data_IF_928950102289
#
_entry.id   IF_928950102289
#
_cell.length_a   1.000
_cell.length_b   1.000
_cell.length_c   1.000
_cell.angle_alpha   90.00
_cell.angle_beta   90.00
_cell.angle_gamma   90.00
#
_symmetry.space_group_name_H-M   'P 1'
#
loop_
_entity.id
_entity.type
_entity.pdbx_description
1 polymer ?
#
# COMPACT_ATOMS: atom_id res chain seq x y z
N UNK A 1 20.26 -36.76 2.27
CA UNK A 1 19.10 -36.24 1.84
C UNK A 1 17.86 -36.54 0.80
N UNK A 2 17.42 -37.24 1.88
CA UNK A 2 16.31 -38.12 0.89
C UNK A 2 15.03 -38.09 0.67
N UNK A 3 14.51 -36.62 1.57
CA UNK A 3 13.05 -36.39 1.55
C UNK A 3 13.33 -35.04 1.17
N UNK A 4 12.63 -34.19 -0.04
CA UNK A 4 12.44 -33.00 -0.29
C UNK A 4 11.23 -32.53 -0.28
N UNK A 5 10.51 -31.52 0.49
CA UNK A 5 9.30 -31.02 0.30
C UNK A 5 9.44 -29.55 -0.24
N UNK A 6 8.49 -29.11 -1.64
CA UNK A 6 8.61 -28.72 -2.02
C UNK A 6 7.11 -27.84 -1.99
N UNK A 7 7.45 -26.31 -1.53
CA UNK A 7 5.99 -25.63 -1.79
C UNK A 7 5.61 -25.25 -3.36
N UNK A 8 4.42 -25.29 -3.37
CA UNK A 8 3.84 -24.44 -5.08
C UNK A 8 3.06 -24.33 -4.44
N UNK A 9 2.67 -22.49 -4.59
CA UNK A 9 1.89 -21.80 -4.73
C UNK A 9 1.40 -20.67 -5.70
N UNK A 10 0.52 -19.76 -6.04
CA UNK A 10 0.32 -18.66 -6.41
C UNK A 10 1.30 -17.60 -5.45
N UNK A 11 2.16 -16.93 -6.93
CA UNK A 11 2.72 -15.71 -6.01
C UNK A 11 1.90 -14.55 -5.78
N UNK A 12 0.46 -14.23 -6.59
CA UNK A 12 -0.28 -13.32 -6.17
C UNK A 12 -1.78 -13.52 -5.64
N UNK A 13 -2.40 -12.89 -5.00
CA UNK A 13 -3.72 -13.49 -4.41
C UNK A 13 -4.67 -11.82 -4.22
N UNK A 14 -5.78 -11.96 -4.64
CA UNK A 14 -6.40 -11.26 -3.86
C UNK A 14 -7.17 -11.76 -2.35
N UNK A 15 -7.87 -10.76 -1.86
CA UNK A 15 -8.04 -10.55 -0.07
C UNK A 15 -8.86 -11.52 -0.16
N UNK A 16 -9.59 -12.27 0.66
CA UNK A 16 -10.84 -13.13 0.65
C UNK A 16 -10.80 -14.64 -0.17
N UNK A 17 -9.64 -14.60 -0.91
CA UNK A 17 -9.84 -15.76 -2.02
C UNK A 17 -8.66 -17.28 -1.25
N UNK A 18 -9.44 -18.00 -1.51
CA UNK A 18 -8.61 -19.57 -0.99
C UNK A 18 -7.82 -19.66 -1.31
N UNK A 19 -6.35 -19.79 -0.92
CA UNK A 19 -5.25 -20.19 -1.27
C UNK A 19 -4.85 -21.64 -1.19
N UNK A 20 -4.63 -22.08 -2.63
CA UNK A 20 -3.90 -23.46 -2.34
C UNK A 20 -2.17 -23.82 -2.39
N UNK A 21 -1.96 -24.61 -1.27
CA UNK A 21 -0.46 -24.72 -1.54
C UNK A 21 -0.73 -26.44 -1.74
N UNK A 22 0.54 -26.74 -2.26
CA UNK A 22 1.10 -28.41 -2.75
C UNK A 22 2.37 -28.30 -1.32
N UNK A 23 2.24 -29.26 -0.74
CA UNK A 23 3.36 -29.95 -0.23
C UNK A 23 3.44 -31.61 -0.95
N UNK A 24 4.46 -31.15 -1.46
CA UNK A 24 4.64 -32.12 -2.48
C UNK A 24 6.14 -32.75 -1.99
N UNK A 25 5.71 -34.27 -2.04
CA UNK A 25 6.94 -34.90 -0.98
C UNK A 25 7.66 -36.08 -1.92
N UNK A 26 9.03 -35.55 -2.35
CA UNK A 26 9.79 -36.36 -3.15
C UNK A 26 10.84 -37.26 -2.23
N UNK A 27 10.67 -38.13 -2.48
CA UNK A 27 12.00 -39.36 -2.53
C UNK A 27 12.76 -39.36 -3.67
N UNK A 28 14.46 -39.26 -3.19
CA UNK A 28 15.31 -39.38 -4.09
C UNK A 28 15.74 -40.81 -4.52
N UNK A 29 14.91 -42.04 -3.16
CA UNK A 29 15.26 -43.33 -3.73
C UNK A 29 13.66 -43.19 -4.19
N UNK A 30 13.59 -44.45 -4.81
CA UNK A 30 11.72 -45.27 -4.81
C UNK A 30 11.66 -46.27 -3.68
N UNK A 31 12.48 -46.03 -2.54
CA UNK A 31 12.04 -46.84 -1.19
C UNK A 31 10.68 -45.87 -0.25
N UNK A 32 10.02 -46.78 -0.53
CA UNK A 32 8.77 -46.86 0.28
C UNK A 32 9.05 -46.42 1.50
N UNK A 33 8.92 -45.24 1.54
CA UNK A 33 8.54 -44.69 3.22
C UNK A 33 7.34 -44.51 3.97
N UNK A 34 6.85 -45.71 4.20
CA UNK A 34 5.54 -45.90 5.11
C UNK A 34 5.77 -45.32 6.30
N UNK A 35 4.51 -43.65 7.10
CA UNK A 35 4.83 -43.38 7.69
C UNK A 35 4.34 -41.91 7.49
N UNK A 36 4.84 -40.72 8.42
CA UNK A 36 3.96 -39.07 8.50
C UNK A 36 5.39 -38.34 8.25
N UNK A 37 5.19 -37.00 8.30
CA UNK A 37 5.98 -35.83 8.06
C UNK A 37 4.96 -34.70 8.82
N UNK A 38 5.42 -34.48 10.52
CA UNK A 38 5.02 -33.63 11.36
C UNK A 38 6.05 -32.69 11.01
N UNK A 39 4.97 -31.26 10.75
CA UNK A 39 5.52 -29.94 10.62
C UNK A 39 4.35 -29.00 11.15
N UNK A 40 5.75 -27.46 11.51
CA UNK A 40 5.08 -26.45 12.12
C UNK A 40 4.91 -25.70 10.70
N UNK A 41 3.44 -25.71 10.18
CA UNK A 41 3.24 -24.43 9.49
C UNK A 41 2.90 -22.78 9.70
N UNK A 42 3.98 -21.88 8.93
CA UNK A 42 3.31 -20.32 9.38
C UNK A 42 3.26 -20.21 8.61
N UNK A 43 2.31 -19.34 8.42
CA UNK A 43 1.27 -18.00 7.96
C UNK A 43 1.80 -16.59 8.45
N UNK A 44 2.49 -15.75 7.73
CA UNK A 44 2.73 -14.34 8.54
C UNK A 44 3.13 -13.52 7.48
N UNK A 45 1.98 -12.85 7.79
CA UNK A 45 1.69 -11.11 6.94
C UNK A 45 2.53 -10.02 7.77
N UNK A 46 3.39 -9.77 7.01
CA UNK A 46 4.51 -8.76 7.27
C UNK A 46 4.28 -7.75 7.48
N UNK A 47 2.83 -6.89 6.99
CA UNK A 47 2.22 -5.93 6.30
C UNK A 47 1.89 -5.56 8.05
N UNK A 48 0.76 -6.28 7.91
CA UNK A 48 -0.39 -6.49 9.08
C UNK A 48 0.06 -6.82 10.53
N UNK A 49 1.50 -7.30 10.23
CA UNK A 49 1.89 -8.25 11.60
C UNK A 49 1.03 -9.04 11.91
N UNK A 50 0.26 -10.06 11.22
CA UNK A 50 -0.46 -10.89 11.28
C UNK A 50 0.28 -12.59 11.21
N UNK A 51 0.36 -13.46 12.27
CA UNK A 51 1.02 -14.74 12.48
C UNK A 51 0.06 -15.31 12.74
N UNK A 52 -0.64 -16.81 11.77
CA UNK A 52 -1.03 -18.08 12.03
C UNK A 52 0.29 -19.50 12.07
N UNK A 53 -0.02 -19.90 13.62
CA UNK A 53 0.86 -20.79 13.48
C UNK A 53 -0.13 -22.67 13.75
N UNK A 54 0.05 -23.64 12.76
CA UNK A 54 -0.44 -24.62 12.97
C UNK A 54 0.67 -25.92 12.67
N UNK A 55 0.50 -26.57 13.95
CA UNK A 55 1.13 -28.24 13.42
C UNK A 55 0.02 -29.46 12.56
N UNK A 56 0.64 -29.13 11.63
CA UNK A 56 0.20 -30.14 10.38
C UNK A 56 0.72 -31.73 10.04
N UNK A 57 0.58 -32.52 9.67
CA UNK A 57 0.75 -33.32 8.96
C UNK A 57 0.68 -34.10 7.82
N UNK A 58 1.77 -34.87 7.27
CA UNK A 58 1.43 -35.22 5.82
C UNK A 58 1.35 -36.77 6.05
N UNK A 59 0.81 -38.03 5.75
CA UNK A 59 0.56 -39.26 5.37
C UNK A 59 1.97 -39.80 4.49
N UNK A 60 2.83 -40.26 4.66
CA UNK A 60 3.69 -41.18 3.39
C UNK A 60 2.66 -41.72 2.84
N UNK A 61 2.18 -42.20 2.13
CA UNK A 61 2.13 -44.05 1.31
C UNK A 61 2.93 -44.37 0.58
N UNK A 62 2.86 -45.38 -0.10
CA UNK A 62 3.74 -46.55 -0.98
C UNK A 62 4.08 -45.13 -2.07
N UNK A 63 3.33 -44.62 -2.60
CA UNK A 63 3.85 -43.42 -3.42
C UNK A 63 3.60 -41.97 -3.25
N UNK A 64 3.98 -41.14 -3.37
CA UNK A 64 4.42 -40.06 -3.11
C UNK A 64 3.50 -39.21 -2.42
N UNK A 65 3.90 -38.44 -1.80
CA UNK A 65 2.75 -37.64 -1.09
C UNK A 65 2.44 -36.28 -0.99
N UNK A 66 1.44 -36.21 -1.50
CA UNK A 66 0.56 -34.87 -2.16
C UNK A 66 -0.18 -34.65 -1.27
N UNK A 67 -0.18 -33.51 -0.27
CA UNK A 67 -1.39 -32.49 0.12
C UNK A 67 -1.50 -31.38 0.36
N UNK A 68 -2.54 -31.13 -0.54
CA UNK A 68 -3.15 -29.49 -0.49
C UNK A 68 -3.79 -29.02 0.55
N UNK A 69 -3.41 -27.57 0.98
CA UNK A 69 -3.90 -27.13 1.92
C UNK A 69 -4.37 -25.70 1.18
N UNK A 70 -5.32 -24.94 2.06
CA UNK A 70 -6.30 -24.16 1.89
C UNK A 70 -6.10 -23.12 3.12
N UNK A 71 -6.04 -21.92 2.55
CA UNK A 71 -6.05 -20.90 3.63
C UNK A 71 -6.85 -19.83 2.96
N UNK A 72 -7.69 -19.03 3.59
CA UNK A 72 -8.10 -18.07 3.27
C UNK A 72 -7.51 -17.00 3.34
N UNK A 73 -6.69 -16.17 2.42
CA UNK A 73 -6.23 -15.07 2.30
C UNK A 73 -7.39 -13.58 3.26
N UNK A 74 -6.67 -13.60 4.72
CA UNK A 74 -8.02 -12.68 5.20
C UNK A 74 -7.89 -11.23 5.24
N UNK A 75 -6.27 -11.13 5.25
CA UNK A 75 -5.97 -9.32 5.09
C UNK A 75 -4.76 -9.00 3.62
N UNK A 76 -4.86 -8.08 3.17
CA UNK A 76 -3.64 -7.51 1.77
C UNK A 76 -2.50 -7.60 3.18
N UNK A 77 -1.84 -7.54 1.85
CA UNK A 77 -0.28 -7.40 2.35
C UNK A 77 0.93 -8.26 1.92
N UNK A 78 2.01 -8.25 2.59
CA UNK A 78 3.19 -9.29 1.93
C UNK A 78 2.89 -10.54 2.80
N UNK A 79 2.72 -11.69 2.22
CA UNK A 79 2.79 -12.81 3.27
C UNK A 79 4.24 -13.58 2.70
N UNK A 80 4.46 -14.48 3.83
CA UNK A 80 5.59 -15.55 3.82
C UNK A 80 4.66 -16.59 4.88
N UNK A 81 4.86 -17.71 3.75
CA UNK A 81 4.19 -19.07 3.82
C UNK A 81 5.43 -19.80 4.09
N UNK A 82 5.89 -20.47 5.54
CA UNK A 82 7.08 -21.38 5.92
C UNK A 82 6.59 -22.40 6.29
N UNK A 83 7.44 -23.63 6.23
CA UNK A 83 7.39 -24.62 7.77
C UNK A 83 8.76 -25.03 8.48
N UNK A 84 8.56 -24.91 9.15
CA UNK A 84 9.89 -25.07 10.18
C UNK A 84 9.38 -26.74 10.94
N UNK A 85 10.41 -27.30 11.70
CA UNK A 85 10.26 -28.18 12.44
C UNK A 85 10.02 -29.64 12.00
N UNK A 86 10.34 -29.53 11.22
CA UNK A 86 9.75 -31.41 10.01
C UNK A 86 10.61 -32.47 10.66
N UNK A 87 9.54 -33.25 10.93
CA UNK A 87 10.05 -34.59 11.69
C UNK A 87 9.29 -35.76 11.06
N UNK A 88 10.46 -36.58 10.53
CA UNK A 88 10.22 -37.81 9.89
C UNK A 88 9.98 -39.22 10.70
N UNK A 89 8.14 -39.44 11.07
CA UNK A 89 8.11 -40.72 11.81
C UNK A 89 7.99 -41.68 11.19
N UNK A 90 8.02 -43.24 11.79
CA UNK A 90 7.89 -44.54 10.83
C UNK A 90 5.91 -44.45 11.32
N UNK A 91 5.55 -45.97 10.87
CA UNK A 91 4.32 -46.00 11.01
C UNK A 91 3.84 -46.19 12.27
N UNK A 92 4.84 -46.82 13.14
CA UNK A 92 4.24 -47.19 14.30
C UNK A 92 4.65 -46.06 15.18
N UNK A 93 5.12 -44.82 15.14
CA UNK A 93 5.71 -43.56 15.85
C UNK A 93 6.74 -44.02 16.61
N UNK A 94 7.17 -44.95 16.84
CA UNK A 94 8.57 -45.37 17.68
C UNK A 94 9.86 -44.58 17.25
N UNK A 95 9.84 -43.85 16.25
CA UNK A 95 11.11 -43.42 15.74
C UNK A 95 10.89 -42.15 15.21
N UNK A 96 11.31 -41.04 14.67
CA UNK A 96 11.68 -39.85 14.51
C UNK A 96 12.92 -39.37 14.40
N UNK A 97 12.71 -39.08 13.19
CA UNK A 97 14.49 -38.21 12.47
C UNK A 97 13.69 -36.61 12.13
N UNK A 98 14.77 -35.86 12.28
CA UNK A 98 14.72 -34.50 12.16
C UNK A 98 14.85 -34.08 10.57
N UNK A 99 14.36 -33.41 9.83
CA UNK A 99 14.55 -32.96 8.57
C UNK A 99 14.81 -31.85 8.49
N UNK A 100 15.93 -31.28 8.39
CA UNK A 100 16.89 -29.98 8.34
C UNK A 100 16.27 -29.19 7.18
N UNK A 101 15.25 -28.86 6.98
CA UNK A 101 14.50 -28.21 5.86
C UNK A 101 13.54 -27.22 6.29
N UNK A 102 14.06 -25.63 5.63
CA UNK A 102 13.49 -24.57 5.69
C UNK A 102 12.99 -24.09 4.36
N UNK A 103 11.77 -23.96 4.01
CA UNK A 103 11.68 -23.18 2.74
C UNK A 103 10.37 -22.45 3.24
N UNK A 104 10.95 -21.29 2.61
CA UNK A 104 9.99 -19.91 2.37
C UNK A 104 8.99 -19.72 1.50
N UNK A 105 8.26 -19.22 1.08
CA UNK A 105 7.20 -19.12 -0.07
C UNK A 105 6.88 -17.71 0.26
N UNK A 106 7.58 -16.70 -0.91
CA UNK A 106 7.19 -15.09 -0.26
C UNK A 106 5.79 -14.62 -1.68
N UNK A 107 4.64 -13.97 -0.93
CA UNK A 107 3.74 -14.13 -1.63
C UNK A 107 2.80 -12.26 -1.78
N UNK A 108 2.34 -12.28 -2.05
CA UNK A 108 1.21 -10.81 -1.90
C UNK A 108 0.05 -10.87 -2.51
N UNK A 109 -0.76 -10.57 -1.12
CA UNK A 109 -2.39 -10.74 -1.32
C UNK A 109 -2.60 -9.10 -1.31
N UNK A 110 -3.21 -9.18 -2.40
CA UNK A 110 -3.61 -7.61 -3.47
C UNK A 110 -4.96 -7.15 -2.02
N UNK A 111 -5.59 -6.16 -2.31
CA UNK A 111 -6.73 -5.45 -1.28
C UNK A 111 -8.07 -6.35 -2.36
N UNK A 112 -8.97 -6.42 -2.04
CA UNK A 112 -10.33 -6.43 -2.36
C UNK A 112 -10.79 -4.99 -2.86
N UNK A 113 -11.48 -5.35 -4.25
CA UNK A 113 -11.69 -3.56 -4.99
C UNK A 113 -13.32 -3.98 -4.01
N UNK A 114 -13.54 -2.31 -4.05
CA UNK A 114 -14.53 -1.92 -3.51
C UNK A 114 -15.28 -1.01 -4.59
N UNK A 115 -16.35 -1.40 -4.99
CA UNK A 115 -17.26 -0.42 -5.79
C UNK A 115 -17.72 0.58 -5.22
N UNK A 116 -17.52 1.84 -6.16
CA UNK A 116 -18.20 3.23 -5.83
C UNK A 116 -18.36 3.83 -6.71
N UNK A 117 -19.09 5.04 -6.44
CA UNK A 117 -19.03 5.97 -7.93
C UNK A 117 -18.36 7.50 -7.61
N UNK A 118 -17.32 8.09 -8.14
CA UNK A 118 -16.95 9.15 -7.90
C UNK A 118 -17.56 10.38 -8.60
N UNK A 119 -18.09 11.26 -8.00
CA UNK A 119 -19.13 12.61 -8.76
C UNK A 119 -17.97 12.97 -8.49
N UNK A 120 -17.43 13.30 -9.61
CA UNK A 120 -16.25 14.09 -10.28
C UNK A 120 -16.95 15.91 -10.35
N UNK A 121 -17.32 17.04 -9.48
CA UNK A 121 -17.73 18.18 -9.88
C UNK A 121 -16.88 19.13 -10.89
N UNK A 122 -17.09 19.07 -11.94
CA UNK A 122 -16.72 19.94 -12.91
C UNK A 122 -16.83 21.53 -12.13
N UNK A 123 -17.57 21.62 -11.86
CA UNK A 123 -18.06 23.29 -11.68
C UNK A 123 -16.97 23.66 -10.51
N UNK A 124 -16.03 23.13 -9.82
CA UNK A 124 -15.25 23.64 -9.04
C UNK A 124 -13.80 24.10 -10.02
N UNK A 125 -14.00 24.70 -11.36
CA UNK A 125 -13.18 25.25 -11.90
C UNK A 125 -12.32 26.59 -10.78
N UNK A 126 -10.94 26.66 -10.91
CA UNK A 126 -10.75 27.57 -10.22
C UNK A 126 -11.00 28.64 -10.35
N UNK A 127 -11.45 29.46 -9.83
CA UNK A 127 -11.72 30.66 -10.20
C UNK A 127 -10.80 31.81 -10.87
N UNK A 128 -11.57 32.20 -12.54
CA UNK A 128 -10.47 32.34 -13.66
C UNK A 128 -10.04 33.99 -13.32
N UNK A 129 -10.28 34.48 -12.54
CA UNK A 129 -9.92 35.71 -12.19
C UNK A 129 -8.52 35.69 -11.05
N UNK A 130 -7.62 34.79 -11.11
CA UNK A 130 -6.22 35.16 -10.08
C UNK A 130 -5.21 34.18 -11.23
N UNK A 131 -4.49 35.22 -11.72
CA UNK A 131 -2.95 34.48 -11.87
C UNK A 131 -2.82 33.40 -10.75
N UNK A 132 -3.06 32.27 -11.42
CA UNK A 132 -2.70 30.89 -10.06
C UNK A 132 -0.93 31.28 -10.23
N UNK A 133 -0.38 31.92 -8.97
CA UNK A 133 1.31 32.15 -9.09
C UNK A 133 1.11 30.67 -8.88
N UNK A 134 1.74 29.82 -9.91
CA UNK A 134 2.50 28.45 -9.81
C UNK A 134 3.69 28.76 -8.95
N UNK A 135 3.11 28.44 -7.24
CA UNK A 135 4.67 28.30 -6.85
C UNK A 135 5.41 27.65 -7.40
N UNK A 136 6.07 27.63 -8.12
CA UNK A 136 7.75 26.71 -8.36
C UNK A 136 8.14 26.43 -7.62
N UNK A 137 8.42 25.26 -7.67
CA UNK A 137 9.59 24.56 -6.52
C UNK A 137 10.47 23.82 -6.62
N UNK A 138 11.49 23.93 -6.18
CA UNK A 138 12.34 23.06 -6.53
C UNK A 138 12.06 21.72 -7.38
N UNK A 139 12.42 21.37 -8.49
CA UNK A 139 12.24 20.30 -9.21
C UNK A 139 13.43 20.22 -10.07
N UNK A 140 13.51 18.63 -10.88
CA UNK A 140 13.72 18.00 -12.00
C UNK A 140 13.64 19.00 -13.53
N UNK A 141 12.59 19.37 -13.83
CA UNK A 141 12.65 20.23 -14.49
C UNK A 141 13.53 21.58 -15.11
N UNK A 142 14.00 21.40 -16.04
CA UNK A 142 15.15 22.61 -16.47
C UNK A 142 15.17 23.36 -17.31
N UNK A 143 13.56 23.71 -17.84
CA UNK A 143 13.20 23.62 -19.06
C UNK A 143 12.73 25.26 -18.49
N UNK A 144 12.56 25.66 -17.26
CA UNK A 144 12.21 26.57 -16.65
C UNK A 144 13.33 26.85 -15.27
N UNK A 145 13.75 28.03 -14.87
CA UNK A 145 14.94 27.94 -13.53
C UNK A 145 14.18 28.36 -12.46
N UNK A 146 13.92 27.51 -11.22
CA UNK A 146 13.30 28.24 -10.14
C UNK A 146 14.27 29.08 -9.34
N UNK A 147 15.33 28.62 -9.56
CA UNK A 147 16.46 28.99 -8.04
C UNK A 147 17.99 29.37 -8.83
N UNK A 148 18.75 29.58 -8.48
CA UNK A 148 20.36 29.39 -8.72
C UNK A 148 20.72 29.43 -7.27
N UNK A 149 21.68 28.08 -6.96
CA UNK A 149 22.37 27.72 -6.00
C UNK A 149 24.10 27.61 -6.22
N UNK A 150 25.08 27.49 -4.97
CA UNK A 150 26.16 27.59 -5.76
C UNK A 150 26.36 26.10 -5.43
N UNK A 151 27.12 26.23 -6.98
CA UNK A 151 28.04 24.83 -6.81
C UNK A 151 28.92 23.77 -5.69
N UNK A 152 28.44 22.87 -5.45
CA UNK A 152 29.41 22.18 -4.25
C UNK A 152 29.64 20.89 -5.03
N UNK A 153 30.64 20.37 -4.92
CA UNK A 153 31.72 18.83 -5.33
C UNK A 153 30.62 17.82 -5.03
N UNK A 154 30.02 17.13 -6.11
CA UNK A 154 29.09 16.20 -5.82
C UNK A 154 28.03 16.81 -6.51
N UNK A 155 27.39 18.03 -6.36
CA UNK A 155 26.34 18.17 -7.44
C UNK A 155 26.92 18.03 -9.28
N UNK A 156 25.69 17.46 -10.05
CA UNK A 156 25.96 17.21 -11.17
C UNK A 156 26.09 18.56 -12.61
N UNK A 157 27.16 18.51 -13.09
CA UNK A 157 28.09 19.77 -13.77
C UNK A 157 26.95 19.97 -14.92
N UNK A 158 25.89 19.05 -15.40
CA UNK A 158 24.97 19.35 -16.70
C UNK A 158 24.25 20.59 -15.92
N UNK A 159 23.77 20.78 -14.74
CA UNK A 159 23.06 21.72 -14.73
C UNK A 159 23.69 23.03 -13.81
N UNK A 160 25.02 23.02 -14.40
CA UNK A 160 25.58 25.10 -13.95
C UNK A 160 25.33 25.42 -15.37
N UNK A 161 24.68 26.96 -14.63
CA UNK A 161 24.45 27.84 -15.35
C UNK A 161 25.60 28.30 -15.91
N UNK A 162 26.26 28.33 -17.04
CA UNK A 162 27.61 28.88 -17.76
C UNK A 162 27.81 30.26 -17.82
N UNK A 163 26.84 30.97 -18.22
CA UNK A 163 26.60 32.23 -18.37
C UNK A 163 26.82 33.37 -17.77
N UNK A 164 25.93 32.87 -16.11
CA UNK A 164 25.63 33.78 -14.80
C UNK A 164 26.92 33.27 -14.15
N UNK A 165 27.13 32.33 -14.34
CA UNK A 165 28.47 31.62 -13.29
C UNK A 165 30.07 32.29 -13.65
N UNK A 166 30.07 32.63 -15.04
CA UNK A 166 31.01 33.81 -15.45
C UNK A 166 30.93 34.71 -15.18
N UNK A 167 29.50 35.27 -14.99
CA UNK A 167 29.26 37.07 -14.78
C UNK A 167 29.47 37.04 -13.20
N UNK A 168 29.14 35.76 -12.42
CA UNK A 168 28.90 36.01 -10.92
C UNK A 168 30.33 35.55 -10.14
N UNK A 169 31.46 34.97 -11.23
CA UNK A 169 33.33 34.76 -10.65
C UNK A 169 33.09 33.30 -9.65
N UNK A 170 31.44 32.75 -9.80
CA UNK A 170 30.82 31.53 -9.05
C UNK A 170 30.51 30.86 -9.10
N UNK A 171 30.71 29.52 -9.41
CA UNK A 171 30.43 28.20 -10.10
C UNK A 171 28.29 28.31 -9.56
N UNK A 172 27.61 28.37 -10.22
CA UNK A 172 26.49 28.33 -10.50
C UNK A 172 25.43 27.63 -10.62
N UNK A 173 24.10 26.31 -9.87
CA UNK A 173 23.89 25.56 -10.03
C UNK A 173 22.17 26.00 -10.70
N UNK A 174 22.07 25.49 -11.55
CA UNK A 174 20.09 25.51 -12.33
C UNK A 174 19.35 24.55 -11.19
N UNK A 175 18.79 25.13 -10.30
CA UNK A 175 17.65 24.33 -9.93
C UNK A 175 16.00 24.61 -10.33
N UNK A 176 15.80 23.57 -11.22
CA UNK A 176 14.68 23.43 -11.63
C UNK A 176 13.01 23.64 -11.43
N UNK A 177 12.05 23.75 -11.74
CA UNK A 177 10.71 23.95 -11.30
C UNK A 177 10.23 22.66 -11.40
N UNK A 178 9.47 22.38 -10.40
CA UNK A 178 8.57 21.58 -10.34
C UNK A 178 6.95 21.89 -10.60
N UNK A 179 6.88 21.40 -12.12
CA UNK A 179 5.42 21.63 -12.47
C UNK A 179 4.43 20.20 -12.35
N UNK A 180 3.48 20.68 -11.09
CA UNK A 180 2.43 19.78 -10.52
C UNK A 180 1.58 19.74 -11.84
N UNK A 181 1.94 18.59 -12.57
CA UNK A 181 0.83 18.03 -13.57
C UNK A 181 -0.42 17.96 -13.37
N UNK A 182 -0.65 17.53 -11.93
CA UNK A 182 -2.07 17.24 -11.61
C UNK A 182 -2.54 17.71 -10.10
N UNK A 183 -4.00 18.79 -10.31
CA UNK A 183 -4.76 19.51 -9.45
C UNK A 183 -5.03 18.30 -8.10
N UNK A 184 -5.08 17.32 -8.21
CA UNK A 184 -5.03 16.29 -7.72
C UNK A 184 -4.40 15.36 -6.86
N UNK A 185 -4.76 15.46 -5.35
CA UNK A 185 -3.44 15.15 -4.31
C UNK A 185 -4.81 13.44 -3.95
N UNK A 186 -4.23 12.25 -3.91
CA UNK A 186 -4.56 10.86 -2.89
C UNK A 186 -3.73 11.02 -1.52
N UNK A 187 -4.11 11.48 -0.45
CA UNK A 187 -3.18 11.79 0.58
C UNK A 187 -3.49 10.09 1.77
N UNK A 188 -2.86 9.41 1.13
CA UNK A 188 -2.76 8.08 2.54
C UNK A 188 -2.48 8.38 3.47
N UNK A 189 -2.89 7.48 4.77
CA UNK A 189 -2.24 8.13 6.35
C UNK A 189 -3.07 6.78 6.74
N UNK A 190 -2.63 5.59 6.16
CA UNK A 190 -2.97 4.26 7.37
C UNK A 190 -2.40 3.39 7.68
N UNK A 191 -2.47 3.67 9.22
CA UNK A 191 -1.43 3.07 10.22
C UNK A 191 -2.46 2.29 10.77
N UNK A 192 -1.24 1.49 11.66
CA UNK A 192 -1.40 0.10 12.43
C UNK A 192 -1.14 0.43 13.93
N UNK A 193 -2.22 0.70 14.61
CA UNK A 193 -2.30 0.99 16.33
C UNK A 193 -1.06 -0.29 16.67
N UNK A 194 -0.35 -0.25 17.68
CA UNK A 194 0.16 -1.05 18.68
C UNK A 194 -0.50 -2.35 19.14
N UNK A 195 -1.84 -2.04 19.57
CA UNK A 195 -2.70 -3.21 20.09
C UNK A 195 -3.48 -3.71 18.98
N UNK A 196 -3.20 -4.22 18.25
CA UNK A 196 -3.17 -5.28 16.75
C UNK A 196 -4.30 -5.74 17.09
N UNK A 197 -5.69 -5.25 17.46
CA UNK A 197 -6.92 -5.55 17.51
C UNK A 197 -6.87 -6.46 16.14
N UNK A 198 -7.59 -7.49 16.17
CA UNK A 198 -8.36 -8.19 15.01
C UNK A 198 -9.04 -6.80 13.91
N UNK A 199 -10.06 -6.56 14.58
CA UNK A 199 -10.96 -5.08 13.66
C UNK A 199 -10.21 -3.92 13.35
N UNK A 200 -9.24 -3.94 13.90
CA UNK A 200 -7.68 -2.91 13.62
C UNK A 200 -7.52 -3.35 12.30
N UNK A 201 -6.64 -4.06 12.03
CA UNK A 201 -6.28 -5.09 10.98
C UNK A 201 -7.38 -5.32 9.60
N UNK A 202 -8.36 -5.73 9.85
CA UNK A 202 -9.51 -5.47 9.21
C UNK A 202 -10.08 -3.96 8.41
N UNK A 203 -9.84 -2.85 9.22
CA UNK A 203 -10.05 -1.44 9.31
C UNK A 203 -9.07 -1.09 8.21
N UNK A 204 -7.67 -1.73 8.54
CA UNK A 204 -6.50 -1.26 7.94
C UNK A 204 -6.57 -1.45 6.64
N UNK A 205 -6.65 -2.86 6.81
CA UNK A 205 -7.05 -3.71 5.16
C UNK A 205 -7.75 -3.24 4.14
N UNK A 206 -9.14 -2.62 4.75
CA UNK A 206 -10.05 -1.79 4.10
C UNK A 206 -9.91 -0.82 3.68
N UNK A 207 -9.01 0.00 4.37
CA UNK A 207 -8.73 1.52 4.01
C UNK A 207 -7.64 1.52 2.82
N UNK A 208 -6.73 1.02 3.09
CA UNK A 208 -5.65 0.58 1.68
C UNK A 208 -6.96 0.09 0.78
N UNK A 209 -7.99 -1.00 0.31
CA UNK A 209 -8.35 -1.27 -0.53
C UNK A 209 -9.33 0.13 -1.11
N UNK A 210 -9.76 0.63 -0.16
CA UNK A 210 -10.69 1.80 -0.58
C UNK A 210 -9.77 3.13 -1.21
N UNK A 211 -8.69 3.49 -0.51
CA UNK A 211 -7.73 4.36 -1.28
C UNK A 211 -7.26 3.66 -2.86
N UNK A 212 -6.94 2.64 -2.90
CA UNK A 212 -6.22 1.84 -4.01
C UNK A 212 -7.51 1.96 -5.45
N UNK A 213 -8.65 1.78 -4.38
CA UNK A 213 -10.13 1.96 -5.33
C UNK A 213 -10.72 2.65 -5.90
N UNK A 214 -10.00 4.10 -5.36
CA UNK A 214 -10.81 5.53 -5.37
C UNK A 214 -9.14 6.17 -6.84
N UNK A 215 -8.18 5.83 -6.54
CA UNK A 215 -7.37 5.90 -7.83
C UNK A 215 -7.18 5.39 -9.19
N UNK A 216 -7.92 4.05 -8.86
CA UNK A 216 -8.24 3.23 -9.87
C UNK A 216 -9.53 3.95 -11.16
N UNK A 217 -10.50 4.58 -9.82
CA UNK A 217 -11.97 5.11 -10.75
C UNK A 217 -11.53 6.00 -11.10
N UNK A 218 -10.68 6.76 -10.56
CA UNK A 218 -10.21 8.52 -11.19
C UNK A 218 -9.23 8.63 -12.75
N UNK A 219 -8.86 6.95 -12.72
CA UNK A 219 -7.71 7.06 -13.71
C UNK A 219 -8.70 6.14 -15.13
N UNK A 220 -10.26 5.48 -14.59
CA UNK A 220 -11.11 4.95 -15.30
C UNK A 220 -11.60 6.19 -15.92
N UNK A 221 -11.88 7.31 -15.06
CA UNK A 221 -12.58 8.61 -15.59
C UNK A 221 -11.34 9.53 -16.84
N UNK A 222 -10.00 8.90 -16.99
CA UNK A 222 -8.93 9.72 -17.06
C UNK A 222 -8.65 11.52 -16.55
N UNK A 223 -9.09 10.38 -15.42
CA UNK A 223 -8.14 12.02 -14.10
C UNK A 223 -7.13 11.21 -13.12
N UNK A 224 -6.32 12.05 -13.78
CA UNK A 224 -4.42 12.52 -13.61
C UNK A 224 -4.74 12.74 -12.18
N UNK A 225 -3.63 11.68 -10.85
CA UNK A 225 -3.40 12.56 -9.93
C UNK A 225 -2.21 12.02 -9.36
N UNK A 226 -1.99 12.51 -8.12
CA UNK A 226 -0.50 12.18 -7.29
C UNK A 226 -0.86 11.32 -6.12
N UNK A 227 -0.54 10.26 -6.01
CA UNK A 227 -0.77 9.36 -4.63
C UNK A 227 0.50 10.05 -4.01
N UNK A 228 -0.16 10.38 -2.50
CA UNK A 228 1.13 10.55 -1.66
C UNK A 228 1.26 9.44 -0.37
N UNK A 229 2.20 8.50 -0.43
CA UNK A 229 1.55 7.55 1.01
C UNK A 229 2.53 7.92 1.99
N UNK A 230 2.10 8.20 3.47
CA UNK A 230 2.96 8.20 3.93
C UNK A 230 3.60 7.35 4.81
N UNK A 231 4.76 7.66 4.53
CA UNK A 231 5.91 6.37 5.35
C UNK A 231 6.71 7.06 6.37
N UNK A 232 6.41 7.17 7.63
CA UNK A 232 7.39 7.54 8.62
C UNK A 232 8.17 9.45 8.81
N UNK A 233 7.36 10.21 8.72
CA UNK A 233 7.91 11.19 8.49
C UNK A 233 8.17 11.96 7.07
N UNK A 234 8.02 10.84 6.30
CA UNK A 234 8.72 11.50 4.73
C UNK A 234 6.93 11.16 3.67
N UNK A 235 6.82 11.51 2.67
CA UNK A 235 5.48 11.01 1.46
C UNK A 235 6.43 9.94 0.45
N UNK A 236 6.16 8.74 -0.23
CA UNK A 236 6.13 8.07 -0.62
C UNK A 236 5.60 8.70 -2.32
N UNK A 237 5.52 9.34 -2.98
CA UNK A 237 4.92 9.82 -4.45
C UNK A 237 4.91 9.34 -5.43
N UNK A 238 3.37 8.76 -5.73
CA UNK A 238 3.29 8.18 -6.88
C UNK A 238 2.98 8.51 -8.10
N UNK A 239 3.02 8.65 -9.01
CA UNK A 239 2.12 9.81 -10.06
C UNK A 239 1.61 8.97 -10.81
N UNK A 240 0.25 8.88 -11.03
CA UNK A 240 -0.54 8.17 -11.93
C UNK A 240 -1.60 9.04 -13.12
N UNK A 241 -1.13 8.55 -13.86
CA UNK A 241 -1.25 8.93 -15.65
C UNK A 241 -2.03 8.30 -16.37
N UNK A 242 -2.17 7.13 -16.40
CA UNK A 242 -3.08 5.82 -16.56
C UNK A 242 -2.93 4.97 -16.05
N UNK A 243 -3.96 4.02 -16.25
CA UNK A 243 -4.63 2.55 -15.58
C UNK A 243 -3.23 1.52 -15.59
N UNK A 244 -2.32 1.56 -16.29
CA UNK A 244 -1.15 0.78 -16.24
C UNK A 244 0.01 1.42 -14.98
N UNK A 245 0.14 2.73 -15.06
CA UNK A 245 1.07 3.04 -13.55
C UNK A 245 0.15 2.62 -12.67
N UNK A 246 -1.04 2.52 -12.47
CA UNK A 246 -1.49 2.10 -11.22
C UNK A 246 -1.19 0.42 -10.99
N UNK A 247 -1.58 -0.19 -12.17
CA UNK A 247 -1.33 -1.90 -11.84
C UNK A 247 0.56 -2.31 -11.79
N UNK A 248 1.41 -1.24 -12.31
CA UNK A 248 2.95 -1.25 -11.79
C UNK A 248 2.99 -0.73 -10.18
N UNK A 249 2.44 -0.05 -9.99
CA UNK A 249 2.45 0.37 -8.58
C UNK A 249 2.31 -0.36 -7.46
N UNK A 250 1.26 -1.31 -7.73
CA UNK A 250 0.67 -2.12 -7.00
C UNK A 250 1.59 -2.70 -5.31
N UNK A 251 2.52 -2.84 -5.82
CA UNK A 251 2.96 -3.77 -4.76
C UNK A 251 3.94 -2.65 -3.81
N UNK A 252 4.13 -1.42 -4.52
CA UNK A 252 4.04 -0.46 -3.54
C UNK A 252 3.35 0.00 -2.53
N UNK A 253 1.78 0.27 -3.33
CA UNK A 253 0.48 0.68 -2.32
C UNK A 253 0.61 -0.32 -1.11
N UNK A 254 1.19 -1.75 -1.79
CA UNK A 254 1.11 -2.73 -0.01
C UNK A 254 2.33 -2.46 0.51
N UNK A 255 3.76 -2.29 0.23
CA UNK A 255 4.88 -2.01 0.85
C UNK A 255 5.14 -0.99 1.26
N UNK A 256 4.15 0.37 1.01
CA UNK A 256 4.47 1.87 1.71
C UNK A 256 2.93 2.11 2.20
N UNK A 257 2.19 1.67 1.79
CA UNK A 257 0.64 2.08 2.14
C UNK A 257 -0.21 2.39 3.39
N UNK A 258 0.84 1.33 4.17
CA UNK A 258 0.21 1.05 5.38
C UNK A 258 1.64 0.96 6.35
N UNK A 259 1.82 2.08 7.32
CA UNK A 259 2.53 2.35 8.58
C UNK A 259 2.57 1.83 9.54
N UNK A 260 3.55 1.59 10.47
CA UNK A 260 3.38 0.98 11.99
C UNK A 260 2.66 1.59 13.11
N UNK A 261 2.21 3.11 12.64
CA UNK A 261 1.69 3.94 13.59
C UNK A 261 1.02 4.47 13.04
N UNK A 262 -0.53 5.22 13.61
CA UNK A 262 -1.06 6.40 12.69
C UNK A 262 -0.15 7.60 12.60
N UNK A 263 -0.64 8.23 11.33
CA UNK A 263 0.83 9.34 11.28
C UNK A 263 0.17 10.77 11.36
N UNK A 264 1.26 11.03 11.51
CA UNK A 264 0.65 12.86 11.10
C UNK A 264 0.88 13.54 9.44
N UNK A 265 0.20 12.83 8.55
CA UNK A 265 0.33 13.35 7.46
C UNK A 265 -0.40 14.09 7.27
N UNK A 266 -1.24 14.86 7.53
CA UNK A 266 -1.50 15.79 7.39
C UNK A 266 -1.16 17.30 8.18
N UNK A 267 -0.03 17.01 9.44
CA UNK A 267 0.68 17.78 9.94
C UNK A 267 1.96 18.22 8.77
N UNK A 268 2.78 17.01 8.12
CA UNK A 268 3.44 16.72 7.36
C UNK A 268 3.26 17.79 6.15
N UNK A 269 1.99 17.30 5.67
CA UNK A 269 1.43 17.79 4.15
C UNK A 269 1.73 19.40 4.72
N UNK A 270 1.00 20.26 5.90
CA UNK A 270 0.67 21.45 5.64
C UNK A 270 2.50 21.78 6.45
N UNK A 271 3.08 21.35 7.16
CA UNK A 271 4.21 21.91 7.35
C UNK A 271 5.56 22.05 6.31
N UNK A 272 5.30 21.07 5.17
CA UNK A 272 6.22 21.09 3.97
C UNK A 272 4.87 22.19 2.16
N UNK A 273 4.07 22.87 3.18
CA UNK A 273 3.29 23.58 2.43
C UNK A 273 2.79 23.00 1.22
N UNK A 274 2.14 21.91 0.97
CA UNK A 274 1.83 20.91 0.08
C UNK A 274 0.19 21.06 -0.43
N UNK A 275 -0.05 21.64 0.70
CA UNK A 275 -1.61 22.65 0.60
C UNK A 275 -1.64 23.60 -0.50
N UNK A 276 -0.84 24.12 -0.84
CA UNK A 276 -0.79 24.54 -1.94
C UNK A 276 -0.53 25.12 -3.10
N UNK A 277 0.16 23.49 -3.27
CA UNK A 277 0.60 22.71 -4.51
C UNK A 277 -0.66 21.90 -5.17
N UNK A 278 -2.05 21.67 -4.47
CA UNK A 278 -3.15 21.42 -5.13
C UNK A 278 -3.92 21.78 -4.97
N UNK A 279 -5.33 22.01 -5.58
CA UNK A 279 -6.79 21.98 -5.70
C UNK A 279 -7.59 21.59 -5.04
N UNK A 280 -7.48 20.22 -4.85
CA UNK A 280 -8.29 18.68 -4.24
C UNK A 280 -6.98 18.30 -3.88
N UNK A 281 -7.66 17.40 -2.53
CA UNK A 281 -6.72 16.65 -1.75
C UNK A 281 -8.26 15.36 -1.21
N UNK A 282 -8.14 14.07 -1.24
CA UNK A 282 -8.96 13.10 -1.11
C UNK A 282 -7.91 12.19 0.11
N UNK A 283 -8.43 12.60 1.19
CA UNK A 283 -7.47 12.02 2.19
C UNK A 283 -8.34 11.05 2.92
N UNK A 284 -7.32 9.60 2.94
CA UNK A 284 -8.04 8.50 3.63
C UNK A 284 -7.34 7.97 4.54
N UNK A 285 -7.75 7.71 5.66
CA UNK A 285 -6.95 7.48 7.19
C UNK A 285 -7.76 6.08 7.74
N UNK A 286 -7.02 5.54 8.15
CA UNK A 286 -7.58 4.25 9.11
C UNK A 286 -8.14 4.90 10.67
N UNK A 287 -7.36 6.17 10.55
CA UNK A 287 -7.46 6.88 12.05
C UNK A 287 -8.68 7.91 12.04
N UNK A 288 -8.90 8.20 13.17
CA UNK A 288 -9.99 9.52 13.55
C UNK A 288 -9.35 11.13 12.83
N UNK A 289 -10.37 11.39 11.96
CA UNK A 289 -10.48 13.05 11.55
C UNK A 289 -9.56 13.59 12.67
N UNK A 290 -8.54 14.53 12.41
CA UNK A 290 -7.78 15.65 13.21
C UNK A 290 -8.03 16.78 13.31
N UNK A 291 -7.82 17.62 14.21
CA UNK A 291 -7.98 19.09 13.98
C UNK A 291 -7.66 20.24 12.97
N UNK A 292 -6.47 18.96 12.55
CA UNK A 292 -5.71 19.27 11.67
C UNK A 292 -5.54 19.83 10.45
N UNK A 293 -7.55 19.53 9.65
CA UNK A 293 -8.08 19.10 8.77
C UNK A 293 -8.68 20.65 8.52
N UNK A 294 -8.68 21.63 9.78
CA UNK A 294 -9.57 23.00 9.90
C UNK A 294 -8.29 23.80 9.63
N UNK A 295 -6.61 23.38 9.61
CA UNK A 295 -5.97 24.48 9.12
C UNK A 295 -5.52 24.27 7.89
N UNK A 296 -6.03 23.34 6.74
CA UNK A 296 -5.81 23.53 5.70
C UNK A 296 -6.20 24.66 5.11
N UNK A 297 -5.56 25.16 3.68
CA UNK A 297 -6.01 26.60 3.26
C UNK A 297 -7.60 26.47 2.94
N UNK A 298 -7.87 27.27 2.56
CA UNK A 298 -9.94 27.67 2.06
C UNK A 298 -9.53 27.42 0.76
N UNK A 299 -8.71 27.12 -0.20
CA UNK A 299 -8.60 27.21 -1.39
C UNK A 299 -8.71 25.23 -1.74
N UNK A 300 -8.10 24.62 -0.69
CA UNK A 300 -7.97 23.58 -1.36
C UNK A 300 -9.20 22.44 -0.62
N UNK A 301 -10.14 22.30 -1.89
CA UNK A 301 -11.15 20.95 -1.55
C UNK A 301 -10.66 19.90 -0.94
N UNK A 302 -11.01 19.88 0.17
CA UNK A 302 -11.04 18.32 1.05
C UNK A 302 -12.24 16.95 0.96
N UNK A 303 -11.73 16.17 0.53
CA UNK A 303 -12.83 15.01 0.45
C UNK A 303 -12.34 13.47 1.78
N UNK A 304 -11.98 13.37 3.01
CA UNK A 304 -11.62 12.92 3.98
C UNK A 304 -12.24 11.57 4.30
N UNK A 305 -11.45 9.92 3.93
CA UNK A 305 -12.55 9.07 4.24
C UNK A 305 -12.04 8.27 5.39
N UNK A 306 -12.79 7.98 6.30
CA UNK A 306 -12.22 6.85 7.26
C UNK A 306 -13.17 5.84 7.30
N UNK A 307 -12.50 4.69 7.95
CA UNK A 307 -13.84 3.06 8.08
C UNK A 307 -13.80 3.03 9.22
N UNK A 308 -14.75 2.87 9.62
CA UNK A 308 -15.20 2.63 11.58
C UNK A 308 -15.96 1.27 11.33
N UNK A 309 -15.34 0.46 12.82
CA UNK A 309 -15.73 -0.92 12.81
C UNK A 309 -17.63 -0.66 13.62
N UNK A 310 -17.76 0.20 14.05
CA UNK A 310 -19.18 0.62 15.24
C UNK A 310 -20.02 1.30 13.96
N UNK A 311 -20.12 1.36 12.79
CA UNK A 311 -21.11 2.57 12.38
C UNK A 311 -22.03 1.57 11.86
N UNK A 312 -23.21 1.80 11.59
CA UNK A 312 -24.12 1.19 11.31
C UNK A 312 -24.74 1.45 9.81
N UNK A 313 -24.22 2.96 9.54
CA UNK A 313 -24.56 3.83 8.18
C UNK A 313 -23.46 4.79 8.06
N UNK A 314 -23.46 4.96 6.72
CA UNK A 314 -22.25 6.18 6.36
C UNK A 314 -22.85 7.76 6.92
N UNK A 315 -21.87 7.86 8.11
CA UNK A 315 -22.49 9.50 8.41
C UNK A 315 -21.28 10.29 7.37
N UNK A 316 -21.95 11.47 7.22
CA UNK A 316 -21.38 12.33 5.98
C UNK A 316 -21.52 13.86 7.02
N UNK A 317 -20.88 14.35 6.81
CA UNK A 317 -20.55 15.22 7.00
C UNK A 317 -19.83 17.16 6.26
N UNK A 318 -20.75 17.78 6.13
CA UNK A 318 -20.01 18.83 5.61
C UNK A 318 -20.03 20.46 6.16
N UNK A 319 -18.62 20.49 5.89
CA UNK A 319 -17.93 21.78 6.46
C UNK A 319 -17.43 22.78 4.98
N UNK A 320 -18.03 23.81 4.81
CA UNK A 320 -17.85 24.90 3.78
C UNK A 320 -17.31 23.83 2.47
N UNK A 321 -16.48 23.99 1.98
CA UNK A 321 -15.86 22.58 0.60
C UNK A 321 -15.54 21.24 0.67
N UNK A 322 -15.26 20.81 2.45
CA UNK A 322 -15.03 20.38 2.79
C UNK A 322 -16.02 18.74 2.91
N UNK A 323 -15.64 17.92 2.32
CA UNK A 323 -16.41 16.72 2.40
C UNK A 323 -16.29 15.36 3.85
N UNK A 324 -16.59 15.08 4.47
CA UNK A 324 -15.97 13.91 5.38
C UNK A 324 -16.37 12.81 5.09
N UNK A 325 -16.49 12.13 5.29
CA UNK A 325 -17.43 10.62 5.14
C UNK A 325 -16.50 9.87 6.22
N UNK A 326 -17.46 8.97 7.32
CA UNK A 326 -17.36 8.01 7.93
C UNK A 326 -18.33 6.67 7.45
N UNK A 327 -17.27 5.75 7.20
CA UNK A 327 -18.17 4.45 6.45
C UNK A 327 -17.70 3.15 7.51
N UNK A 328 -19.00 2.58 7.41
CA UNK A 328 -18.93 1.62 8.28
C UNK A 328 -18.60 0.09 7.39
N UNK A 329 -17.27 -0.31 8.29
CA UNK A 329 -16.66 -1.39 8.05
C UNK A 329 -17.52 -2.42 7.32
N UNK A 330 -18.38 -2.84 7.99
CA UNK A 330 -18.93 -4.42 7.39
C UNK A 330 -19.76 -4.33 5.89
N UNK A 331 -20.31 -2.79 5.63
CA UNK A 331 -21.06 -2.35 4.64
C UNK A 331 -20.69 -2.53 3.83
N UNK A 332 -19.01 -2.25 3.67
CA UNK A 332 -17.88 -1.90 2.58
C UNK A 332 -17.98 -2.04 1.27
N UNK A 333 -18.56 -3.46 1.26
CA UNK A 333 -18.17 -4.82 0.51
C UNK A 333 -19.51 -5.16 -0.23
N UNK A 334 -20.87 -4.31 0.37
CA UNK A 334 -22.13 -4.65 0.27
C UNK A 334 -22.89 -3.63 -1.03
N UNK A 335 -22.30 -2.73 -0.58
CA UNK A 335 -22.89 -1.13 -1.03
C UNK A 335 -22.02 -0.50 -1.75
N UNK A 336 -22.59 0.22 -3.28
CA UNK A 336 -21.87 0.97 -3.87
C UNK A 336 -22.19 2.54 -3.60
N UNK A 337 -21.36 2.92 -3.07
CA UNK A 337 -20.69 3.99 -2.74
C UNK A 337 -20.46 5.65 -4.09
N UNK A 338 -21.43 6.36 -3.38
CA UNK A 338 -21.51 7.82 -4.10
C UNK A 338 -20.70 8.50 -3.34
N UNK A 339 -19.46 9.16 -3.76
CA UNK A 339 -18.60 10.58 -3.28
C UNK A 339 -18.35 11.38 -4.41
N UNK A 340 -18.78 12.58 -3.47
CA UNK A 340 -18.48 13.96 -4.11
C UNK A 340 -17.44 14.53 -4.05
N UNK A 341 -15.91 14.57 -5.39
CA UNK A 341 -14.92 15.15 -5.04
C UNK A 341 -14.03 16.71 -5.93
#
# INVERSE_FOLDING_TARGET
>A
RFIQIELQGHLQVKEGQLLSFIADVKSQYNLIVSGRIDYLYVYENLTLKNRIEKNMFIPLGMKEGKKKYHFKATYCGEVIVSYRDLYLYDVFGFCRVSLHQNQKHHMIVYPSKIEMNLLYNELSKPYENGLLQYQYRKGLDMSEIYDLKTYYPGDDIRHVHWKLSAKMQQMLLKEGTHHSSFEIVLLVDIGLNDHQDILDKHVVSKSLAFAMSVSEKLLIKDIGHYVALYDVGKFYWLEMNHLQDFYQSMDQWISKGIVPNNGDALNLFVSEQLDLDFTKMIYVTAGNFNEELTKLKDNLSVTAITIKDHLNKVQTTQHLQNHLYELPLDLIDENTYRFEI
#
